data_IF_207515853767
#
_entry.id   IF_207515853767
#
_cell.length_a   1.000
_cell.length_b   1.000
_cell.length_c   1.000
_cell.angle_alpha   90.00
_cell.angle_beta   90.00
_cell.angle_gamma   90.00
#
_symmetry.space_group_name_H-M   'P 1'
#
loop_
_entity.id
_entity.type
_entity.pdbx_description
1 polymer ?
#
# COMPACT_ATOMS: atom_id res chain seq x y z
N UNK A 1 -22.62 -8.48 2.31
CA UNK A 1 -21.21 -8.14 1.68
C UNK A 1 -19.85 -9.21 1.58
N UNK A 2 -19.52 -9.30 0.30
CA UNK A 2 -18.39 -10.14 0.59
C UNK A 2 -17.24 -9.95 1.05
N UNK A 3 -16.69 -10.51 2.19
CA UNK A 3 -15.31 -10.00 2.81
C UNK A 3 -14.54 -10.11 2.00
N UNK A 4 -14.22 -9.21 0.93
CA UNK A 4 -12.74 -9.15 0.81
C UNK A 4 -11.18 -9.88 1.22
N UNK A 5 -11.20 -11.33 0.90
CA UNK A 5 -10.08 -11.88 1.31
C UNK A 5 -8.77 -11.22 1.25
N UNK A 6 -8.79 -10.05 -0.15
CA UNK A 6 -7.36 -9.47 -0.18
C UNK A 6 -7.17 -8.12 0.70
N UNK A 7 -7.87 -8.06 1.86
CA UNK A 7 -7.64 -6.77 2.91
C UNK A 7 -6.92 -7.70 3.71
N UNK A 8 -6.54 -8.92 3.84
CA UNK A 8 -5.55 -9.29 4.58
C UNK A 8 -4.32 -9.57 4.28
N UNK A 9 -4.07 -9.62 2.86
CA UNK A 9 -2.54 -9.58 2.89
C UNK A 9 -1.83 -8.20 2.69
N UNK A 10 -0.71 -8.56 2.69
CA UNK A 10 0.53 -6.96 3.21
C UNK A 10 -0.05 -6.14 2.38
N UNK A 11 0.11 -7.00 0.56
CA UNK A 11 0.10 -5.90 -0.32
C UNK A 11 -1.59 -5.27 -0.69
N UNK A 12 -2.31 -6.19 0.15
CA UNK A 12 -3.78 -5.55 -0.36
C UNK A 12 -3.98 -4.16 1.03
N UNK A 13 -3.49 -4.41 2.24
CA UNK A 13 -3.47 -3.68 3.33
C UNK A 13 -2.40 -2.28 2.46
N UNK A 14 -1.71 -2.47 1.95
CA UNK A 14 -0.61 -1.48 1.70
C UNK A 14 -1.17 -0.47 0.67
N UNK A 15 -1.83 -1.08 -0.06
CA UNK A 15 -2.60 -0.56 -1.65
C UNK A 15 -3.74 0.40 -1.09
N UNK A 16 -4.56 -0.13 0.13
CA UNK A 16 -5.26 0.61 0.73
C UNK A 16 -5.23 1.73 1.58
N UNK A 17 -4.15 1.50 2.52
CA UNK A 17 -3.93 2.80 2.67
C UNK A 17 -3.09 4.01 1.63
N UNK A 18 -2.15 3.26 1.09
CA UNK A 18 -1.68 4.49 -0.40
C UNK A 18 -3.29 5.22 -1.04
N UNK A 19 -4.39 4.83 -1.11
CA UNK A 19 -5.35 5.09 -1.64
C UNK A 19 -6.10 6.37 -0.45
N UNK A 20 -5.93 5.68 0.77
CA UNK A 20 -6.56 6.76 2.04
C UNK A 20 -5.77 7.46 1.89
N UNK A 21 -4.30 8.06 1.95
CA UNK A 21 -3.42 8.90 1.64
C UNK A 21 -3.61 9.78 0.37
N UNK A 22 -4.66 9.20 -0.26
CA UNK A 22 -4.94 10.19 -1.52
C UNK A 22 -4.08 9.80 -3.01
N UNK A 23 -3.43 8.95 -2.91
CA UNK A 23 -2.69 8.17 -4.29
C UNK A 23 -3.45 7.54 -4.50
N UNK A 24 -3.76 8.36 -5.89
CA UNK A 24 -4.54 7.93 -7.16
C UNK A 24 -3.61 6.60 -8.16
N UNK A 25 -4.50 5.70 -8.66
CA UNK A 25 -3.83 5.16 -10.08
C UNK A 25 -3.07 6.32 -10.75
N UNK A 26 -3.76 7.38 -11.15
CA UNK A 26 -2.74 8.13 -12.25
C UNK A 26 -1.88 9.01 -11.52
N UNK A 27 -1.93 9.27 -9.48
CA UNK A 27 -0.43 9.72 -9.59
C UNK A 27 0.29 8.07 -9.22
N UNK A 28 0.40 7.14 -9.20
CA UNK A 28 0.83 6.31 -8.66
C UNK A 28 1.85 5.89 -10.08
N UNK A 29 1.15 5.75 -11.56
CA UNK A 29 1.90 5.53 -12.77
C UNK A 29 2.47 6.47 -12.79
N UNK A 30 2.41 8.22 -12.30
CA UNK A 30 3.34 8.99 -12.66
C UNK A 30 4.51 9.23 -11.82
N UNK A 31 4.43 7.84 -10.81
CA UNK A 31 5.67 8.02 -9.89
C UNK A 31 6.92 7.54 -10.59
N UNK A 32 6.36 6.65 -10.79
CA UNK A 32 7.20 5.18 -11.85
C UNK A 32 6.53 4.75 -12.97
N UNK A 33 7.48 4.74 -14.24
CA UNK A 33 7.20 3.84 -15.69
C UNK A 33 6.64 2.35 -15.65
N UNK A 34 7.74 1.78 -14.51
CA UNK A 34 6.85 0.42 -14.39
C UNK A 34 5.62 0.11 -13.84
N UNK A 35 4.73 0.94 -13.22
CA UNK A 35 3.89 1.22 -12.70
C UNK A 35 2.65 1.22 -13.91
N UNK A 36 1.60 -0.06 -13.68
CA UNK A 36 0.83 -0.19 -14.99
C UNK A 36 -0.94 -0.38 -14.34
N UNK A 37 -1.97 0.31 -14.83
CA UNK A 37 -3.03 0.71 -14.22
C UNK A 37 -3.43 -0.99 -14.30
N UNK A 38 -3.31 -2.12 -15.17
CA UNK A 38 -3.66 -2.96 -15.11
C UNK A 38 -3.46 -3.90 -14.05
N UNK A 39 -2.04 -4.00 -13.70
CA UNK A 39 -1.73 -4.22 -12.69
C UNK A 39 -2.30 -3.75 -10.94
N UNK A 40 -2.40 -2.46 -10.80
CA UNK A 40 -3.01 -2.05 -9.82
C UNK A 40 -4.55 -2.42 -10.30
N UNK A 41 -5.16 -2.59 -10.76
CA UNK A 41 -6.59 -3.02 -10.96
C UNK A 41 -6.51 -4.46 -10.09
N UNK A 42 -5.30 -5.60 -10.87
CA UNK A 42 -5.55 -6.69 -10.31
C UNK A 42 -5.13 -6.40 -8.56
N UNK A 43 -4.37 -5.86 -8.39
CA UNK A 43 -4.22 -5.56 -6.87
C UNK A 43 -5.51 -4.94 -6.25
N UNK A 44 -6.07 -3.95 -6.55
CA UNK A 44 -7.75 -3.81 -5.97
C UNK A 44 -8.41 -4.81 -5.73
N UNK A 45 -8.92 -5.84 -6.98
CA UNK A 45 -9.46 -6.76 -7.38
C UNK A 45 -8.81 -7.83 -6.43
N UNK A 46 -7.77 -8.19 -5.85
CA UNK A 46 -7.62 -9.35 -5.54
C UNK A 46 -7.17 -10.31 -6.03
N UNK A 47 -6.54 -10.61 -7.54
CA UNK A 47 -6.32 -11.16 -8.39
C UNK A 47 -4.62 -11.97 -7.83
N UNK A 48 -4.51 -12.93 -8.21
CA UNK A 48 -3.10 -12.96 -8.06
C UNK A 48 -2.20 -13.02 -9.10
N UNK A 49 -0.77 -12.16 -8.54
CA UNK A 49 -0.09 -11.29 -9.60
C UNK A 49 1.56 -11.99 -9.28
N UNK A 50 2.22 -12.24 -9.78
CA UNK A 50 3.64 -12.78 -9.60
C UNK A 50 4.81 -12.27 -8.82
N UNK A 51 5.28 -13.31 -7.81
CA UNK A 51 6.06 -13.07 -6.61
C UNK A 51 6.50 -11.34 -6.61
N UNK A 52 7.27 -11.84 -8.14
CA UNK A 52 8.26 -10.58 -8.20
C UNK A 52 7.77 -9.34 -8.32
N UNK A 53 6.35 -9.22 -8.77
CA UNK A 53 5.18 -7.85 -9.30
C UNK A 53 5.04 -7.67 -7.79
N UNK A 54 4.40 -8.92 -7.02
CA UNK A 54 3.92 -8.17 -5.38
C UNK A 54 5.14 -7.38 -4.71
N UNK A 55 6.29 -8.41 -4.49
CA UNK A 55 7.24 -7.46 -3.73
C UNK A 55 7.38 -6.19 -4.68
N UNK A 56 7.70 -6.30 -5.87
CA UNK A 56 7.99 -4.73 -5.95
C UNK A 56 6.87 -3.66 -5.93
N UNK A 57 5.53 -3.75 -6.02
CA UNK A 57 4.04 -3.27 -5.48
C UNK A 57 4.41 -2.95 -4.05
N UNK A 58 4.71 -3.97 -3.31
CA UNK A 58 4.56 -3.71 -1.32
C UNK A 58 5.11 -2.74 -1.40
N UNK A 59 6.50 -3.16 -1.88
CA UNK A 59 8.06 -2.34 -1.48
C UNK A 59 7.66 -0.91 -1.46
N UNK A 60 7.29 -0.50 -2.82
CA UNK A 60 6.25 1.20 -3.05
C UNK A 60 5.47 1.46 -2.24
N UNK A 61 4.84 0.75 -2.17
CA UNK A 61 3.37 1.11 -1.26
C UNK A 61 4.16 1.30 -0.05
N UNK A 62 4.80 0.50 0.54
CA UNK A 62 5.53 0.87 2.14
C UNK A 62 6.02 1.78 2.10
N UNK A 63 7.48 2.40 1.26
CA UNK A 63 7.93 3.21 0.80
C UNK A 63 7.33 4.64 0.55
N UNK A 64 6.13 5.00 0.27
CA UNK A 64 4.94 5.86 0.35
C UNK A 64 4.25 6.43 1.42
N UNK A 65 4.10 5.17 1.86
CA UNK A 65 3.57 5.15 3.56
C UNK A 65 4.41 5.40 4.48
N UNK A 66 5.42 5.35 4.40
CA UNK A 66 6.73 5.53 5.48
C UNK A 66 7.16 7.03 5.19
N UNK A 67 6.99 7.34 4.32
CA UNK A 67 7.44 9.06 3.47
C UNK A 67 6.17 10.23 4.20
N UNK A 68 4.88 9.60 4.42
CA UNK A 68 3.54 9.98 4.52
C UNK A 68 3.82 9.76 6.31
N UNK A 69 4.14 8.87 7.00
CA UNK A 69 4.46 9.06 8.03
C UNK A 69 5.85 9.97 8.75
N UNK A 70 6.85 9.70 8.03
CA UNK A 70 8.24 11.02 8.82
C UNK A 70 7.40 12.37 8.50
N UNK A 71 6.50 12.36 7.91
CA UNK A 71 6.08 13.94 7.07
C UNK A 71 5.56 14.25 8.19
N UNK A 72 4.28 13.45 8.48
CA UNK A 72 3.47 13.74 10.16
C UNK A 72 4.21 13.69 11.43
N UNK A 73 5.50 13.04 11.60
CA UNK A 73 6.15 12.78 12.71
C UNK A 73 6.95 15.00 12.39
N UNK A 74 7.17 14.77 11.52
CA UNK A 74 7.99 16.06 11.17
C UNK A 74 6.86 17.54 11.70
N UNK A 75 5.53 17.30 11.19
CA UNK A 75 4.59 18.10 11.52
C UNK A 75 3.86 18.07 12.87
N UNK A 76 4.17 17.84 13.95
CA UNK A 76 3.50 17.86 15.49
C UNK A 76 3.08 16.48 15.42
N UNK A 77 3.32 15.05 14.92
CA UNK A 77 2.78 13.20 14.59
C UNK A 77 1.13 13.14 14.57
N UNK A 78 0.45 14.28 14.31
CA UNK A 78 -0.84 14.19 13.96
C UNK A 78 -0.99 13.17 13.03
N UNK A 79 -1.83 11.93 13.17
CA UNK A 79 -2.24 10.89 12.26
C UNK A 79 -0.58 9.84 12.12
N UNK A 80 0.37 9.95 12.43
CA UNK A 80 1.07 9.14 12.38
C UNK A 80 1.34 8.02 13.15
N UNK A 81 0.44 8.06 14.37
CA UNK A 81 -0.19 6.60 15.25
C UNK A 81 -0.70 5.52 14.00
N UNK A 82 -1.77 6.08 13.37
CA UNK A 82 -2.42 5.83 12.32
C UNK A 82 -1.28 5.13 11.19
N UNK A 83 -0.50 5.29 10.85
CA UNK A 83 0.42 5.22 10.09
C UNK A 83 1.11 3.99 10.23
N UNK A 84 2.13 3.79 11.56
CA UNK A 84 2.41 2.86 12.35
C UNK A 84 1.60 1.73 12.66
N UNK A 85 0.23 2.00 12.76
CA UNK A 85 -0.15 0.76 13.01
C UNK A 85 -0.81 -0.08 12.00
N UNK A 86 -1.26 0.78 10.01
CA UNK A 86 -0.83 0.56 9.08
C UNK A 86 0.52 -0.55 8.81
N UNK A 87 1.87 0.14 9.02
CA UNK A 87 2.87 -0.24 8.51
C UNK A 87 3.82 -1.47 9.94
N UNK A 88 2.43 -1.72 10.68
CA UNK A 88 2.99 -3.21 11.61
C UNK A 88 1.58 -3.90 11.08
N UNK A 89 0.88 -3.39 11.03
CA UNK A 89 -0.36 -4.69 9.74
C UNK A 89 -0.01 -5.54 8.96
N UNK A 90 0.85 -4.37 8.17
CA UNK A 90 1.58 -5.07 6.65
C UNK A 90 2.99 -5.85 7.21
N UNK A 91 3.64 -5.87 8.19
CA UNK A 91 4.53 -6.46 8.42
C UNK A 91 4.22 -7.65 8.66
N UNK A 92 3.21 -7.89 9.63
CA UNK A 92 2.33 -9.08 10.36
C UNK A 92 1.94 -9.90 9.21
N UNK A 93 1.11 -9.58 8.47
CA UNK A 93 0.54 -10.27 6.94
C UNK A 93 1.80 -10.79 6.36
N UNK A 94 2.87 -10.06 6.34
CA UNK A 94 4.27 -10.09 5.07
C UNK A 94 4.57 -11.92 6.08
N UNK A 95 4.70 -11.36 7.23
CA UNK A 95 5.36 -12.60 8.55
C UNK A 95 4.35 -14.26 8.42
N UNK A 96 3.43 -13.84 8.07
CA UNK A 96 2.43 -15.19 8.05
C UNK A 96 2.11 -16.31 6.78
#
# INVERSE_FOLDING_TARGET
MAEKKHQLTALGIAYEAVIKLGYTHSKLARLDSSINYPTLRNIRDGKEIKKATERFYLKLFFDLINREYERRMACGGDGAVSLLIVMKNILEAELK
#
